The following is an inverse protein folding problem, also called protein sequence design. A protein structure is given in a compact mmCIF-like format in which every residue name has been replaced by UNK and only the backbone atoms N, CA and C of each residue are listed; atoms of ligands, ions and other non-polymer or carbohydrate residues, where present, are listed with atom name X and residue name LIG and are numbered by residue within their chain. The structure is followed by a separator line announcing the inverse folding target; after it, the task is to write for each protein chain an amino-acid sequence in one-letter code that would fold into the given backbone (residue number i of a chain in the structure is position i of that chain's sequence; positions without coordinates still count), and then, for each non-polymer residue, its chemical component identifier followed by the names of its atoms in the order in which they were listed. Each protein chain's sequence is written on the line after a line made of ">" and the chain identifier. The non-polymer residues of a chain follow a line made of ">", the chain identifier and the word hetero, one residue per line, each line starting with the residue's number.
data_IF_645596422826
#
_entry.id   IF_645596422826
#
_cell.length_a   1.000
_cell.length_b   1.000
_cell.length_c   1.000
_cell.angle_alpha   90.00
_cell.angle_beta   90.00
_cell.angle_gamma   90.00
#
_symmetry.space_group_name_H-M   'P 1'
#
loop_
_entity.id
_entity.type
_entity.pdbx_description
1 polymer ?
#
# COMPACT_ATOMS: atom_id res chain seq x y z
N UNK A 1 3.41 33.88 -18.67
CA UNK A 1 3.77 34.07 -17.34
C UNK A 1 4.07 32.35 -17.00
N UNK A 2 5.29 31.74 -17.03
CA UNK A 2 5.86 30.23 -16.89
C UNK A 2 5.89 30.64 -15.15
N UNK A 3 4.99 30.24 -14.39
CA UNK A 3 4.81 30.34 -13.30
C UNK A 3 6.22 29.38 -13.17
N UNK A 4 6.99 29.82 -11.63
CA UNK A 4 8.39 29.11 -11.19
C UNK A 4 7.45 28.24 -10.13
N UNK A 5 7.38 26.94 -10.90
CA UNK A 5 7.07 25.78 -9.98
C UNK A 5 8.37 25.76 -9.37
N UNK A 6 8.71 26.40 -8.41
CA UNK A 6 9.42 26.01 -6.77
C UNK A 6 9.52 24.27 -6.74
N UNK A 7 10.12 23.81 -7.46
CA UNK A 7 9.94 22.20 -8.09
C UNK A 7 10.67 21.96 -6.30
N UNK A 8 9.94 21.66 -5.17
CA UNK A 8 10.62 20.89 -3.97
C UNK A 8 11.69 19.70 -4.78
N UNK A 9 12.95 20.26 -4.39
CA UNK A 9 13.78 19.37 -4.73
C UNK A 9 13.64 18.22 -3.65
N UNK A 10 13.76 16.63 -4.22
CA UNK A 10 14.12 15.39 -3.57
C UNK A 10 15.39 15.80 -2.49
N UNK A 11 16.21 16.63 -3.04
CA UNK A 11 17.48 16.64 -1.96
C UNK A 11 17.38 17.46 -0.59
N UNK A 12 15.78 17.96 -0.24
CA UNK A 12 15.57 18.97 0.17
C UNK A 12 14.82 17.55 1.37
N UNK A 13 14.26 16.79 1.05
CA UNK A 13 13.36 16.10 1.76
C UNK A 13 14.53 15.07 1.81
N UNK A 14 15.45 14.88 1.50
CA UNK A 14 16.51 13.72 1.96
C UNK A 14 17.64 14.52 3.31
N UNK A 15 17.92 15.80 3.01
CA UNK A 15 18.07 16.75 4.01
C UNK A 15 17.60 16.79 5.57
N UNK A 16 16.15 16.84 5.17
CA UNK A 16 15.03 16.60 6.52
C UNK A 16 15.38 15.41 7.23
N UNK A 17 15.39 14.62 6.10
CA UNK A 17 15.79 12.83 7.06
C UNK A 17 16.69 12.98 7.89
N UNK A 18 18.37 13.62 6.76
CA UNK A 18 19.34 13.00 7.79
C UNK A 18 19.40 14.18 8.89
N UNK A 19 18.89 14.90 8.92
CA UNK A 19 18.53 15.63 10.24
C UNK A 19 18.12 15.61 11.09
N UNK A 20 16.53 14.76 11.03
CA UNK A 20 16.11 13.83 11.64
C UNK A 20 17.08 12.47 12.54
N UNK A 21 17.74 12.31 11.88
CA UNK A 21 19.25 11.11 12.44
C UNK A 21 19.79 11.92 12.82
N UNK A 22 20.36 12.86 12.84
CA UNK A 22 21.58 13.46 13.66
C UNK A 22 21.24 13.53 15.07
N UNK A 23 20.12 14.61 15.16
CA UNK A 23 18.99 15.28 16.09
C UNK A 23 19.09 13.52 17.40
N UNK A 24 18.16 12.84 16.79
CA UNK A 24 17.92 11.23 17.23
C UNK A 24 19.64 10.93 18.00
N UNK A 25 20.79 10.79 16.97
CA UNK A 25 22.25 11.16 17.88
C UNK A 25 22.60 11.84 18.95
N UNK A 26 22.32 12.96 18.79
CA UNK A 26 21.87 13.99 19.71
C UNK A 26 21.24 13.82 20.89
N UNK A 27 20.35 13.12 20.57
CA UNK A 27 19.17 12.95 22.33
C UNK A 27 19.92 11.46 22.69
N UNK A 28 20.47 10.60 22.01
CA UNK A 28 21.31 9.09 22.13
C UNK A 28 22.06 9.73 22.96
N UNK A 29 23.08 10.81 22.63
CA UNK A 29 24.54 11.27 23.29
C UNK A 29 23.93 12.09 24.68
N UNK A 30 23.14 12.69 24.98
CA UNK A 30 22.15 13.13 25.93
C UNK A 30 22.00 12.32 27.13
N UNK A 31 21.00 10.83 26.51
CA UNK A 31 20.75 10.07 27.51
C UNK A 31 21.88 9.36 28.53
N UNK A 32 22.87 9.42 26.97
CA UNK A 32 24.37 8.12 27.67
C UNK A 32 24.87 9.35 28.94
N UNK A 33 25.23 10.26 28.47
CA UNK A 33 26.23 11.52 29.63
C UNK A 33 24.95 11.66 31.03
N UNK A 34 23.52 11.37 31.25
CA UNK A 34 22.91 11.66 31.94
C UNK A 34 22.73 10.20 32.60
N UNK A 35 22.64 9.49 32.04
CA UNK A 35 22.70 8.01 32.55
C UNK A 35 24.05 7.67 33.26
N UNK A 36 25.01 8.19 32.92
CA UNK A 36 26.44 8.10 33.13
C UNK A 36 26.28 8.81 34.69
N UNK A 37 26.18 10.12 34.57
CA UNK A 37 25.91 10.65 36.28
C UNK A 37 25.08 9.89 37.01
N UNK A 38 24.43 9.47 36.94
CA UNK A 38 23.41 8.80 37.84
C UNK A 38 24.05 7.24 37.88
N UNK A 39 25.35 6.71 37.72
CA UNK A 39 25.23 5.22 37.29
C UNK A 39 24.60 4.25 37.17
N UNK A 40 23.68 4.64 35.72
CA UNK A 40 23.04 3.77 35.29
C UNK A 40 23.01 3.61 34.05
N UNK A 41 22.86 2.27 33.26
CA UNK A 41 23.57 1.54 32.36
C UNK A 41 23.29 2.59 31.03
N UNK A 42 24.07 2.33 29.79
CA UNK A 42 24.16 3.13 28.61
C UNK A 42 23.04 2.92 27.64
N UNK A 43 22.44 3.20 26.76
CA UNK A 43 21.75 2.68 25.40
C UNK A 43 22.77 2.10 25.24
N UNK A 44 22.36 0.60 23.98
CA UNK A 44 22.68 -0.33 23.33
C UNK A 44 23.56 0.25 22.50
N UNK A 45 24.86 -0.35 21.92
CA UNK A 45 26.04 0.33 20.98
C UNK A 45 24.93 -0.03 19.74
N UNK A 46 24.01 -0.59 19.40
CA UNK A 46 23.15 -1.11 17.95
C UNK A 46 22.51 0.08 18.11
N UNK A 47 21.90 0.55 19.10
CA UNK A 47 21.45 2.08 18.72
C UNK A 47 21.98 2.44 18.34
N UNK A 48 23.61 3.41 18.57
CA UNK A 48 24.08 4.00 17.97
C UNK A 48 24.56 4.04 16.64
N UNK A 49 24.91 2.69 16.71
CA UNK A 49 25.25 1.96 15.12
C UNK A 49 24.55 2.01 14.03
N UNK A 50 22.67 1.81 14.31
CA UNK A 50 21.98 1.78 13.65
C UNK A 50 21.42 3.09 13.30
N UNK A 51 21.66 4.08 14.02
CA UNK A 51 21.93 5.71 13.63
C UNK A 51 22.66 6.24 12.47
N UNK A 52 24.07 5.89 12.87
CA UNK A 52 25.33 6.76 12.10
C UNK A 52 24.75 5.67 10.48
N UNK A 53 24.80 4.43 10.48
CA UNK A 53 24.69 3.65 9.13
C UNK A 53 23.35 4.44 8.74
N UNK A 54 22.58 4.34 9.24
CA UNK A 54 20.74 5.17 8.74
C UNK A 54 21.43 6.25 7.85
N UNK A 55 21.84 7.26 8.67
CA UNK A 55 22.84 8.87 8.38
C UNK A 55 23.44 8.16 6.89
N UNK A 56 24.97 7.47 6.89
CA UNK A 56 25.59 7.49 6.24
C UNK A 56 25.29 6.41 4.70
N UNK A 57 24.08 5.54 5.25
CA UNK A 57 23.44 5.39 4.11
C UNK A 57 22.38 5.92 2.93
N UNK A 58 21.78 6.68 3.63
CA UNK A 58 21.11 7.16 3.32
C UNK A 58 21.76 8.74 1.97
N UNK A 59 23.32 9.21 2.40
CA UNK A 59 23.88 10.38 2.52
C UNK A 59 24.99 9.20 1.24
N UNK A 60 25.26 8.39 1.21
CA UNK A 60 25.97 7.75 0.36
C UNK A 60 25.32 7.60 -1.00
N UNK A 61 23.84 6.73 -1.11
CA UNK A 61 23.20 6.59 -2.04
C UNK A 61 22.80 7.94 -2.97
N UNK A 62 22.62 8.86 -1.73
CA UNK A 62 22.13 10.16 -2.78
C UNK A 62 23.03 10.69 -3.13
N UNK A 63 24.27 11.06 -2.94
CA UNK A 63 25.38 11.33 -3.22
C UNK A 63 25.98 10.65 -5.01
N UNK A 64 25.85 8.76 -4.94
CA UNK A 64 26.01 8.51 -5.59
C UNK A 64 24.47 9.11 -6.96
N UNK A 65 23.59 8.75 -6.72
CA UNK A 65 22.33 9.57 -7.79
C UNK A 65 22.89 10.92 -8.42
N UNK A 66 23.35 12.01 -7.02
CA UNK A 66 23.27 13.14 -7.73
C UNK A 66 24.34 13.14 -8.76
N UNK A 67 25.82 12.54 -8.52
CA UNK A 67 26.93 11.93 -9.68
C UNK A 67 26.68 11.70 -10.65
N UNK A 68 25.28 10.97 -10.59
CA UNK A 68 25.22 10.00 -12.17
C UNK A 68 23.92 10.67 -12.79
N UNK A 69 22.96 11.32 -12.31
CA UNK A 69 22.22 12.30 -12.97
C UNK A 69 21.70 13.78 -12.33
N UNK A 70 23.27 13.59 -11.67
CA UNK A 70 23.18 15.78 -11.63
C UNK A 70 21.93 16.33 -11.26
N UNK A 71 21.48 16.95 -11.12
CA UNK A 71 20.54 18.26 -11.12
C UNK A 71 18.79 17.95 -11.18
N UNK A 72 19.18 16.56 -12.62
CA UNK A 72 17.65 15.49 -12.42
C UNK A 72 17.79 14.75 -11.14
N UNK A 73 18.62 14.26 -10.49
CA UNK A 73 18.11 13.56 -9.38
C UNK A 73 17.80 14.38 -8.44
N UNK A 74 18.79 15.94 -8.38
CA UNK A 74 18.54 16.63 -7.34
C UNK A 74 17.06 16.97 -7.13
N UNK A 75 16.58 17.32 -8.24
CA UNK A 75 15.03 17.78 -8.44
C UNK A 75 14.33 16.56 -7.95
N UNK A 76 14.82 15.03 -8.41
CA UNK A 76 13.89 14.08 -8.46
C UNK A 76 12.55 14.28 -9.18
N UNK A 77 11.58 13.49 -8.77
CA UNK A 77 10.32 13.05 -8.85
C UNK A 77 9.37 13.21 -7.84
N UNK A 78 8.26 13.85 -8.08
CA UNK A 78 7.01 14.05 -7.16
C UNK A 78 6.43 13.03 -6.10
N UNK A 79 6.76 11.92 -6.85
CA UNK A 79 6.50 10.80 -6.51
C UNK A 79 7.57 10.41 -5.18
N UNK A 80 8.77 10.18 -5.35
CA UNK A 80 9.93 10.42 -4.59
C UNK A 80 10.31 11.31 -3.20
N UNK A 81 9.68 12.44 -3.78
CA UNK A 81 9.52 13.73 -3.34
C UNK A 81 8.44 13.54 -1.84
N UNK A 82 7.26 13.19 -2.24
CA UNK A 82 6.29 12.75 -1.39
C UNK A 82 6.63 12.06 -0.67
N UNK A 83 7.20 10.67 -1.02
CA UNK A 83 7.22 9.55 -0.14
C UNK A 83 8.82 9.76 0.65
N UNK A 84 9.53 10.58 0.55
CA UNK A 84 10.27 10.91 1.45
C UNK A 84 10.20 11.89 2.73
N UNK A 85 9.06 12.88 2.12
CA UNK A 85 8.49 13.46 2.62
C UNK A 85 7.91 12.85 3.68
N UNK A 86 6.65 12.12 3.73
CA UNK A 86 6.36 11.87 4.32
C UNK A 86 6.91 10.64 5.65
N UNK A 87 7.76 9.96 4.81
CA UNK A 87 8.65 9.14 5.63
C UNK A 87 9.61 9.91 6.64
N UNK A 88 10.20 11.13 6.64
CA UNK A 88 10.45 12.28 7.59
C UNK A 88 9.04 12.38 8.39
N UNK A 89 8.42 12.64 7.88
CA UNK A 89 7.06 12.85 9.17
C UNK A 89 6.98 12.03 9.56
N UNK A 90 6.87 10.80 9.46
CA UNK A 90 7.02 9.29 10.06
C UNK A 90 8.15 9.54 11.49
N UNK A 91 9.13 9.59 10.70
CA UNK A 91 10.39 9.36 11.47
C UNK A 91 10.79 10.42 12.75
N UNK A 92 9.67 11.35 12.56
CA UNK A 92 9.92 12.75 13.65
C UNK A 92 8.74 12.27 14.16
N UNK A 93 7.59 11.74 13.88
CA UNK A 93 6.21 11.52 14.85
C UNK A 93 6.41 10.25 16.09
N UNK A 94 7.20 9.11 15.17
CA UNK A 94 7.27 7.77 16.26
C UNK A 94 8.83 7.51 16.39
N UNK A 95 9.96 7.51 15.58
CA UNK A 95 10.98 7.73 16.14
C UNK A 95 12.17 8.36 17.18
N UNK A 96 11.73 10.07 17.14
CA UNK A 96 12.33 10.80 17.87
C UNK A 96 11.29 11.14 19.07
N UNK A 97 10.41 11.17 18.83
CA UNK A 97 9.07 10.97 19.75
C UNK A 97 9.41 9.95 20.56
N UNK A 98 10.11 8.97 20.31
CA UNK A 98 10.07 7.29 21.96
C UNK A 98 11.70 7.93 22.36
N UNK A 99 12.47 8.40 21.61
CA UNK A 99 13.57 8.59 21.80
C UNK A 99 13.93 10.26 22.89
N UNK A 100 13.02 10.44 22.76
CA UNK A 100 12.41 12.12 23.20
C UNK A 100 11.99 11.64 24.69
N UNK A 101 10.99 10.70 25.08
CA UNK A 101 10.10 9.87 26.00
C UNK A 101 11.41 9.48 26.43
N UNK A 102 12.26 8.56 26.23
CA UNK A 102 13.49 7.75 26.54
C UNK A 102 14.27 8.56 27.48
N UNK A 103 14.68 9.50 26.83
CA UNK A 103 15.35 11.28 27.29
C UNK A 103 14.61 11.91 28.62
N UNK A 104 13.61 11.56 29.00
CA UNK A 104 13.27 11.75 30.35
C UNK A 104 12.71 10.88 31.14
N UNK A 105 12.61 9.38 31.04
CA UNK A 105 12.65 8.53 32.12
C UNK A 105 13.93 7.90 31.81
N UNK A 106 14.70 7.59 33.09
CA UNK A 106 15.80 6.61 33.18
C UNK A 106 15.65 5.19 33.27
N UNK A 107 13.75 4.88 33.92
CA UNK A 107 13.62 3.59 34.07
C UNK A 107 13.73 2.78 33.02
N UNK A 108 13.91 3.14 31.30
CA UNK A 108 13.40 2.75 30.25
C UNK A 108 15.03 2.34 29.52
N UNK A 109 15.18 1.47 29.95
CA UNK A 109 16.11 0.69 29.48
C UNK A 109 16.11 -0.68 27.90
N UNK A 110 15.05 -0.26 27.71
CA UNK A 110 14.44 -1.25 26.48
C UNK A 110 14.46 -0.08 25.31
N UNK A 111 15.83 -0.10 24.24
CA UNK A 111 15.91 0.53 23.16
C UNK A 111 15.38 -0.40 21.60
N UNK A 112 14.92 -1.43 21.94
CA UNK A 112 14.75 -2.34 20.61
C UNK A 112 13.90 -1.56 19.45
N UNK A 113 12.89 -1.05 19.82
CA UNK A 113 11.97 -0.56 19.50
C UNK A 113 12.15 0.74 18.74
N UNK A 114 13.41 1.52 19.36
CA UNK A 114 14.07 2.58 18.56
C UNK A 114 14.85 2.12 17.55
N UNK A 115 15.60 1.13 17.65
CA UNK A 115 16.67 0.17 16.62
C UNK A 115 15.64 0.05 15.65
N UNK A 116 14.65 -1.17 15.99
CA UNK A 116 13.34 -1.11 14.43
C UNK A 116 12.65 0.05 13.68
N UNK A 117 12.96 0.54 14.30
CA UNK A 117 11.96 1.73 14.02
C UNK A 117 13.61 2.47 13.37
N UNK A 118 14.79 2.95 13.79
CA UNK A 118 15.89 3.21 12.79
C UNK A 118 16.01 2.61 11.57
N UNK A 119 16.65 0.84 11.72
CA UNK A 119 16.28 0.51 10.93
C UNK A 119 15.22 0.24 9.58
N UNK A 120 13.84 0.50 9.59
CA UNK A 120 12.83 0.17 9.33
C UNK A 120 12.90 1.61 8.20
N UNK A 121 13.20 2.67 9.28
CA UNK A 121 12.88 4.35 8.49
C UNK A 121 14.19 4.01 7.26
N UNK A 122 15.41 3.58 7.63
CA UNK A 122 16.85 3.48 6.88
C UNK A 122 16.30 2.89 5.52
N UNK A 123 15.84 1.53 5.65
CA UNK A 123 15.03 0.75 4.27
C UNK A 123 14.15 1.48 3.52
N UNK A 124 13.26 1.78 4.17
CA UNK A 124 12.55 2.64 3.50
C UNK A 124 12.85 3.81 2.42
N UNK A 125 13.75 4.48 3.27
CA UNK A 125 14.74 5.51 2.22
C UNK A 125 15.48 4.76 1.55
N UNK A 126 16.15 4.23 1.78
CA UNK A 126 17.22 3.18 0.59
C UNK A 126 16.45 3.08 -0.19
N UNK A 127 15.10 2.38 -0.17
CA UNK A 127 14.21 2.03 -1.12
C UNK A 127 13.24 3.07 -2.19
N UNK A 128 13.06 3.83 -1.58
CA UNK A 128 12.88 5.25 -2.33
C UNK A 128 13.86 5.63 -3.35
N UNK A 129 14.57 5.72 -2.77
CA UNK A 129 16.18 6.51 -3.59
C UNK A 129 16.36 5.89 -4.63
N UNK A 130 16.18 4.53 -4.33
CA UNK A 130 16.86 3.21 -5.41
C UNK A 130 15.87 3.21 -6.82
N UNK A 131 14.19 3.58 -5.97
CA UNK A 131 13.26 3.53 -7.33
C UNK A 131 13.26 5.09 -7.81
N UNK A 132 13.93 5.76 -7.20
CA UNK A 132 14.00 7.35 -7.94
C UNK A 132 15.36 7.05 -9.20
N UNK A 133 16.05 6.34 -8.88
CA UNK A 133 17.40 6.00 -9.51
C UNK A 133 16.66 5.00 -10.89
N UNK A 134 16.08 4.34 -10.89
CA UNK A 134 15.87 3.45 -11.52
C UNK A 134 14.72 4.24 -12.35
N UNK A 135 14.13 5.03 -12.24
CA UNK A 135 12.85 5.94 -12.61
C UNK A 135 14.10 6.85 -13.50
N UNK A 136 14.76 7.36 -13.20
CA UNK A 136 16.23 8.26 -13.83
C UNK A 136 17.06 7.69 -14.81
N UNK A 137 17.34 6.70 -14.48
CA UNK A 137 18.23 5.65 -15.64
C UNK A 137 16.99 5.13 -16.74
N UNK A 138 15.57 4.75 -16.73
CA UNK A 138 14.90 4.83 -17.74
C UNK A 138 14.73 5.74 -18.35
N UNK A 139 14.66 6.96 -17.76
CA UNK A 139 14.67 8.73 -18.56
C UNK A 139 15.52 8.49 -19.53
N UNK A 140 16.79 8.67 -18.90
CA UNK A 140 18.03 9.11 -20.00
C UNK A 140 18.47 8.03 -20.97
N UNK A 141 17.77 6.81 -21.35
CA UNK A 141 17.77 5.86 -22.20
C UNK A 141 16.71 5.98 -22.92
N UNK A 142 15.92 6.81 -22.65
CA UNK A 142 14.82 7.19 -24.05
C UNK A 142 15.22 8.53 -24.64
N UNK A 143 15.88 9.55 -24.11
CA UNK A 143 16.35 10.57 -24.28
C UNK A 143 17.84 10.61 -25.41
N UNK A 144 18.42 9.35 -25.96
CA UNK A 144 19.41 9.00 -26.53
C UNK A 144 18.68 8.39 -27.77
N UNK A 145 17.87 8.47 -27.99
CA UNK A 145 17.31 8.59 -29.78
C UNK A 145 18.13 9.78 -30.63
N UNK A 146 19.25 9.33 -31.09
CA UNK A 146 19.90 10.06 -32.14
C UNK A 146 18.67 10.45 -33.15
N UNK A 147 18.25 11.64 -32.89
CA UNK A 147 17.52 12.42 -33.87
C UNK A 147 18.45 12.48 -35.54
N UNK A 148 18.61 11.32 -35.70
CA UNK A 148 18.54 10.97 -37.37
C UNK A 148 17.82 12.13 -38.14
N UNK A 149 18.44 13.32 -38.40
CA UNK A 149 17.66 14.07 -39.24
C UNK A 149 17.78 13.53 -40.25
N UNK A 150 16.91 13.12 -40.85
CA UNK A 150 16.68 12.39 -42.33
C UNK A 150 17.54 14.08 -43.21
N UNK A 151 18.26 14.10 -43.82
CA UNK A 151 18.72 15.37 -44.63
C UNK A 151 17.66 15.34 -45.70
N UNK A 152 16.73 16.16 -45.34
CA UNK A 152 15.46 16.67 -46.06
C UNK A 152 15.65 17.44 -47.62
N UNK A 153 16.52 16.60 -48.99
CA UNK A 153 17.36 16.78 -49.64
C UNK A 153 16.49 18.46 -50.17
N UNK A 154 16.75 19.10 -50.76
CA UNK A 154 16.62 20.31 -50.99
C UNK A 154 15.52 19.85 -52.26
N UNK A 155 14.42 20.29 -52.18
CA UNK A 155 13.78 20.65 -53.26
C UNK A 155 14.08 22.36 -53.90
N UNK A 156 15.23 22.01 -54.88
CA UNK A 156 15.07 23.35 -55.58
C UNK A 156 13.98 23.44 -56.39
N UNK A 157 13.49 24.53 -56.26
CA UNK A 157 12.40 25.25 -57.46
C UNK A 157 12.74 25.85 -58.05
N UNK A 158 13.65 25.12 -59.20
CA UNK A 158 13.55 25.74 -60.65
C UNK A 158 12.40 25.88 -61.26
N UNK A 159 12.10 27.17 -61.64
CA UNK A 159 11.02 27.09 -62.35
C UNK A 159 11.55 27.19 -64.05
N UNK A 160 11.03 26.01 -64.73
CA UNK A 160 11.25 26.28 -66.40
C UNK A 160 10.27 25.24 -66.85
N UNK A 161 9.34 25.84 -67.58
CA UNK A 161 8.56 24.80 -68.84
C UNK A 161 9.21 24.83 -69.42
N UNK A 162 9.22 23.33 -70.40
CA UNK A 162 8.38 23.14 -71.28
C UNK A 162 8.66 21.60 -72.32
N UNK A 163 7.93 21.37 -72.99
CA UNK A 163 7.80 20.02 -73.91
C UNK A 163 8.00 19.00 -73.84
N UNK A 164 7.23 17.77 -73.71
CA UNK A 164 6.83 16.64 -75.12
C UNK A 164 7.38 15.70 -74.73
N UNK A 165 6.63 14.39 -75.22
CA UNK A 165 7.17 13.09 -75.88
C UNK A 165 7.71 11.91 -75.00
N UNK A 166 6.33 11.03 -74.65
CA UNK A 166 6.34 10.05 -75.54
C UNK A 166 6.89 8.95 -76.00
N UNK A 167 6.89 7.67 -75.49
CA UNK A 167 7.10 6.38 -75.37
C UNK A 167 6.53 5.07 -74.26
N UNK A 168 5.55 4.54 -74.15
CA UNK A 168 5.60 3.66 -75.12
C UNK A 168 6.14 2.25 -74.15
N UNK A 169 5.57 1.25 -73.43
CA UNK A 169 5.46 -0.29 -73.48
C UNK A 169 6.97 -1.22 -73.33
N UNK A 170 6.55 -1.62 -71.85
CA UNK A 170 6.66 -3.11 -72.13
C UNK A 170 6.27 -4.23 -70.50
N UNK A 171 5.28 -4.64 -70.04
CA UNK A 171 5.40 -5.79 -70.47
C UNK A 171 6.12 -7.00 -69.05
N UNK A 172 5.79 -7.47 -67.87
CA UNK A 172 5.77 -8.46 -67.01
C UNK A 172 5.24 -8.61 -65.70
N UNK A 173 4.50 -9.15 -65.41
CA UNK A 173 3.96 -10.58 -65.15
C UNK A 173 5.19 -11.22 -64.05
N UNK A 174 4.70 -11.25 -63.20
CA UNK A 174 4.63 -12.97 -61.97
C UNK A 174 4.65 -11.95 -60.41
N UNK A 175 3.84 -12.66 -59.98
CA UNK A 175 2.78 -14.06 -59.75
C UNK A 175 3.74 -14.63 -58.94
N UNK A 176 3.56 -14.96 -57.65
CA UNK A 176 4.61 -16.01 -56.84
C UNK A 176 4.04 -15.50 -55.09
N UNK A 177 2.74 -16.66 -54.96
CA UNK A 177 3.09 -17.12 -53.86
C UNK A 177 2.57 -17.15 -52.02
N UNK A 178 1.80 -17.04 -51.95
CA UNK A 178 1.07 -17.22 -50.46
C UNK A 178 1.84 -18.31 -50.23
N UNK A 179 2.59 -18.13 -48.92
CA UNK A 179 3.07 -19.35 -48.00
C UNK A 179 2.83 -18.91 -46.40
N UNK A 180 2.06 -19.90 -46.28
CA UNK A 180 1.38 -19.83 -44.88
C UNK A 180 2.13 -20.87 -43.88
N UNK A 181 2.41 -19.55 -42.55
CA UNK A 181 3.44 -20.96 -41.81
C UNK A 181 2.48 -21.60 -40.78
N UNK A 182 3.17 -23.07 -40.97
CA UNK A 182 2.47 -24.26 -39.91
C UNK A 182 2.72 -23.71 -38.43
N UNK A 183 1.58 -23.84 -37.60
CA UNK A 183 1.60 -23.37 -36.21
C UNK A 183 2.41 -24.72 -35.63
N UNK A 184 3.20 -24.82 -34.99
CA UNK A 184 3.45 -26.35 -33.84
C UNK A 184 2.26 -26.49 -32.89
N UNK A 185 2.43 -27.74 -32.48
CA UNK A 185 1.27 -27.76 -31.54
C UNK A 185 1.39 -27.62 -29.90
N UNK A 186 1.15 -26.88 -29.22
CA UNK A 186 1.46 -26.70 -27.78
C UNK A 186 0.35 -28.00 -26.81
N UNK A 187 1.20 -28.50 -25.94
CA UNK A 187 0.53 -29.31 -25.11
C UNK A 187 -0.51 -29.12 -24.30
N UNK A 188 -1.29 -30.00 -24.03
CA UNK A 188 -2.50 -30.10 -23.10
C UNK A 188 -2.01 -30.66 -21.77
N UNK A 189 -2.49 -29.74 -20.87
CA UNK A 189 -3.26 -30.08 -19.59
C UNK A 189 -3.96 -28.68 -19.03
N UNK A 190 -5.32 -28.43 -18.97
CA UNK A 190 -6.27 -27.68 -18.40
C UNK A 190 -7.07 -28.92 -17.25
N UNK A 191 -6.42 -28.66 -16.35
CA UNK A 191 -6.98 -29.23 -15.23
C UNK A 191 -8.29 -28.56 -15.10
N UNK A 192 -9.35 -28.93 -15.73
CA UNK A 192 -10.93 -28.50 -15.21
C UNK A 192 -11.20 -28.41 -13.85
N UNK A 193 -10.65 -27.79 -12.99
CA UNK A 193 -11.17 -27.19 -11.52
C UNK A 193 -12.80 -27.40 -11.48
N UNK A 194 -13.62 -28.16 -11.70
CA UNK A 194 -15.18 -28.13 -11.28
C UNK A 194 -15.49 -27.84 -10.13
N UNK A 195 -15.34 -26.36 -9.99
CA UNK A 195 -16.00 -25.83 -8.96
C UNK A 195 -17.37 -25.36 -9.04
N UNK A 196 -18.11 -26.32 -9.03
CA UNK A 196 -19.76 -25.53 -8.51
C UNK A 196 -19.67 -25.43 -6.80
N UNK A 197 -19.82 -24.43 -6.21
CA UNK A 197 -19.91 -24.42 -4.58
C UNK A 197 -20.86 -24.23 -4.18
N UNK A 198 -22.08 -23.91 -5.35
CA UNK A 198 -23.44 -23.79 -4.66
C UNK A 198 -24.59 -24.96 -4.89
N UNK A 199 -24.06 -25.45 -4.50
CA UNK A 199 -25.45 -26.39 -4.16
C UNK A 199 -24.85 -27.12 -2.91
N UNK A 200 -25.52 -26.08 -1.93
CA UNK A 200 -26.48 -26.54 -0.30
C UNK A 200 -27.60 -27.71 -1.18
N UNK A 201 -27.66 -28.76 -0.62
CA UNK A 201 -28.89 -29.24 -1.24
C UNK A 201 -29.96 -28.57 0.00
N UNK A 202 -31.33 -28.32 -0.27
CA UNK A 202 -32.38 -28.37 0.12
C UNK A 202 -32.75 -29.86 0.53
N UNK A 203 -32.23 -30.21 1.60
CA UNK A 203 -32.58 -31.58 3.02
C UNK A 203 -34.21 -31.13 2.92
N UNK A 204 -35.20 -32.07 2.60
CA UNK A 204 -36.67 -31.51 3.48
C UNK A 204 -36.85 -32.24 4.49
N UNK A 205 -37.36 -32.36 5.84
CA UNK A 205 -37.83 -32.94 7.02
C UNK A 205 -37.79 -34.05 6.98
N UNK A 206 -37.70 -34.80 7.97
CA UNK A 206 -38.33 -35.90 8.47
C UNK A 206 -38.26 -35.92 10.16
N UNK A 207 -39.35 -35.75 10.60
CA UNK A 207 -39.86 -35.92 12.01
C UNK A 207 -38.84 -37.32 12.04
N UNK A 208 -38.32 -37.69 13.39
CA UNK A 208 -38.95 -39.16 14.33
C UNK A 208 -37.96 -38.87 15.95
N UNK A 209 -38.96 -39.45 16.63
CA UNK A 209 -39.06 -39.46 18.61
C UNK A 209 -37.69 -39.99 18.49
N UNK A 210 -36.82 -39.80 19.90
CA UNK A 210 -36.96 -40.33 20.89
C UNK A 210 -36.65 -39.14 21.64
N UNK A 211 -37.67 -39.81 22.77
CA UNK A 211 -37.48 -38.71 24.10
C UNK A 211 -36.69 -40.64 24.79
N UNK A 212 -35.87 -39.96 25.69
CA UNK A 212 -35.36 -40.16 27.26
C UNK A 212 -35.00 -39.19 28.07
N UNK A 213 -36.09 -39.33 28.98
CA UNK A 213 -35.67 -38.65 30.59
C UNK A 213 -34.73 -39.30 31.09
N UNK A 214 -34.13 -38.47 32.27
CA UNK A 214 -33.19 -38.63 33.43
C UNK A 214 -32.96 -37.50 34.06
N UNK A 215 -33.67 -36.75 35.00
CA UNK A 215 -34.11 -36.53 36.83
C UNK A 215 -32.61 -35.78 36.99
N UNK A 216 -33.13 -34.80 37.53
CA UNK A 216 -32.40 -33.80 38.15
C UNK A 216 -31.54 -33.73 39.78
N UNK A 217 -31.05 -33.75 40.71
CA UNK A 217 -31.10 -32.17 41.21
C UNK A 217 -30.06 -31.43 41.90
N UNK A 218 -30.02 -29.92 42.56
CA UNK A 218 -29.34 -29.34 42.81
C UNK A 218 -28.47 -28.72 43.32
N UNK A 219 -27.48 -27.34 43.55
CA UNK A 219 -26.95 -26.79 44.27
C UNK A 219 -27.04 -25.43 44.24
N UNK A 220 -27.87 -24.68 45.47
CA UNK A 220 -28.07 -23.49 45.38
C UNK A 220 -27.16 -22.69 46.08
N UNK A 221 -26.34 -21.20 46.20
CA UNK A 221 -25.97 -20.63 46.97
C UNK A 221 -25.80 -18.84 45.63
N UNK A 222 -26.79 -18.22 45.93
CA UNK A 222 -26.55 -17.04 46.64
C UNK A 222 -25.52 -16.40 47.08
N UNK A 223 -25.63 -15.28 46.26
CA UNK A 223 -24.48 -14.02 47.34
C UNK A 223 -25.00 -12.46 46.28
N UNK A 224 -26.14 -12.05 46.96
CA UNK A 224 -25.78 -10.51 46.85
C UNK A 224 -24.72 -9.91 47.00
N UNK A 225 -25.03 -8.36 46.23
CA UNK A 225 -24.28 -7.35 46.52
C UNK A 225 -24.42 -6.28 45.63
N UNK A 226 -25.49 -5.29 45.81
CA UNK A 226 -25.65 -3.90 45.11
C UNK A 226 -24.20 -2.77 45.63
N UNK A 227 -23.66 -2.46 44.61
CA UNK A 227 -23.08 -1.29 44.64
C UNK A 227 -23.61 0.00 43.65
N UNK A 228 -24.15 1.04 44.24
CA UNK A 228 -25.07 1.56 44.35
C UNK A 228 -24.33 3.18 43.40
N UNK A 229 -24.88 3.32 42.47
CA UNK A 229 -24.39 4.50 41.63
C UNK A 229 -24.25 5.69 42.11
N UNK A 230 -23.33 6.68 41.75
CA UNK A 230 -23.44 7.98 42.36
C UNK A 230 -24.47 8.86 41.48
N UNK A 231 -25.18 9.51 41.76
CA UNK A 231 -25.96 11.09 41.46
C UNK A 231 -25.34 11.85 41.91
N UNK A 232 -24.55 12.51 40.97
CA UNK A 232 -24.34 14.04 41.07
C UNK A 232 -24.78 14.87 40.37
N UNK A 233 -25.98 15.99 40.58
CA UNK A 233 -26.81 16.56 40.33
C UNK A 233 -25.65 18.17 41.05
N UNK A 234 -25.02 18.82 39.64
CA UNK A 234 -24.64 19.85 40.27
C UNK A 234 -25.58 21.20 39.82
N UNK A 235 -26.04 22.07 40.70
CA UNK A 235 -26.91 23.15 40.32
C UNK A 235 -26.03 24.50 40.22
N UNK A 236 -26.48 25.17 38.86
CA UNK A 236 -25.98 26.58 38.61
C UNK A 236 -25.85 27.72 39.71
N UNK A 237 -24.62 28.12 39.63
CA UNK A 237 -24.40 29.36 40.58
C UNK A 237 -24.81 30.68 39.50
N UNK A 238 -25.65 31.52 40.03
CA UNK A 238 -25.58 32.90 38.93
C UNK A 238 -24.65 34.02 39.64
N UNK A 239 -23.84 34.85 38.88
CA UNK A 239 -23.36 35.62 38.59
C UNK A 239 -23.47 36.99 38.19
N UNK A 240 -23.82 37.81 38.65
CA UNK A 240 -24.53 39.14 38.07
C UNK A 240 -23.52 40.28 37.94
N UNK A 241 -23.00 41.29 37.15
CA UNK A 241 -22.80 42.41 37.14
C UNK A 241 -21.73 42.59 37.42
N UNK A 242 -21.19 43.95 36.79
CA UNK A 242 -21.43 44.92 35.79
C UNK A 242 -20.30 45.49 35.22
N UNK A 243 -20.12 46.03 33.48
CA UNK A 243 -19.93 47.78 33.76
C UNK A 243 -18.57 47.63 33.04
N UNK A 244 -18.49 47.95 31.54
CA UNK A 244 -17.71 49.38 30.80
C UNK A 244 -18.49 49.70 29.94
N UNK A 245 -18.60 51.30 29.64
CA UNK A 245 -18.97 51.96 28.62
C UNK A 245 -17.96 52.45 28.10
N UNK A 246 -17.57 52.25 26.47
CA UNK A 246 -16.62 53.12 25.61
C UNK A 246 -16.95 52.80 24.64
N UNK A 247 -17.74 53.92 23.53
CA UNK A 247 -17.34 55.13 22.92
C UNK A 247 -17.18 53.99 21.54
N UNK A 248 -18.72 54.44 20.44
CA UNK A 248 -18.75 54.61 19.15
C UNK A 248 -17.47 55.24 18.58
N UNK A 249 -17.23 54.10 17.74
CA UNK A 249 -16.42 54.45 16.01
C UNK A 249 -17.51 53.96 15.05
N UNK A 250 -17.17 54.91 14.11
CA UNK A 250 -18.26 54.64 12.93
C UNK A 250 -17.83 53.82 11.02
N UNK A 251 -18.16 53.37 10.92
CA UNK A 251 -17.98 52.76 9.49
C UNK A 251 -17.11 52.15 8.73
N UNK A 252 -16.91 50.73 9.39
CA UNK A 252 -16.24 49.75 8.33
C UNK A 252 -17.38 48.71 7.85
N UNK A 253 -17.39 48.79 6.44
CA UNK A 253 -18.13 47.84 5.68
C UNK A 253 -18.22 46.60 5.59
N UNK A 254 -18.53 45.64 6.48
CA UNK A 254 -18.39 44.54 6.21
C UNK A 254 -19.08 43.87 5.85
N UNK A 255 -18.21 43.10 4.48
CA UNK A 255 -18.60 42.18 3.80
C UNK A 255 -18.79 40.63 4.53
N UNK A 256 -20.08 40.46 4.47
CA UNK A 256 -20.77 39.22 5.24
C UNK A 256 -20.49 37.81 3.94
N UNK A 257 -19.13 37.60 4.63
CA UNK A 257 -18.29 36.41 3.87
C UNK A 257 -19.30 34.75 4.88
N UNK A 258 -20.43 34.33 4.54
CA UNK A 258 -20.56 32.93 4.87
C UNK A 258 -19.68 32.52 5.93
N UNK A 259 -19.61 32.11 7.30
CA UNK A 259 -18.54 31.27 7.76
C UNK A 259 -18.40 30.33 6.66
N UNK A 260 -17.12 29.51 6.34
CA UNK A 260 -16.52 28.21 5.65
C UNK A 260 -16.57 27.52 6.72
N UNK A 261 -17.37 27.02 7.23
CA UNK A 261 -17.52 25.47 7.91
C UNK A 261 -15.81 25.10 7.55
N UNK A 262 -15.17 24.29 8.36
CA UNK A 262 -14.03 23.96 7.99
C UNK A 262 -14.58 22.57 7.13
N UNK A 263 -14.32 21.82 6.08
CA UNK A 263 -14.17 21.23 5.65
C UNK A 263 -13.93 19.81 6.53
N UNK A 264 -15.05 18.97 7.04
CA UNK A 264 -14.76 18.38 7.99
C UNK A 264 -13.87 16.86 7.43
N UNK A 265 -12.22 16.87 7.38
CA UNK A 265 -11.19 16.04 7.18
C UNK A 265 -11.59 14.63 8.03
N UNK A 266 -12.15 13.78 7.38
CA UNK A 266 -12.80 12.67 8.06
C UNK A 266 -11.30 11.70 7.42
N UNK A 267 -10.25 11.67 8.52
CA UNK A 267 -9.21 10.53 8.05
C UNK A 267 -10.20 9.08 7.38
N UNK A 268 -9.58 8.46 6.41
CA UNK A 268 -10.12 6.95 6.23
C UNK A 268 -10.07 6.42 6.90
N UNK A 269 -9.33 6.31 8.24
CA UNK A 269 -9.76 5.20 9.28
C UNK A 269 -10.60 5.32 9.71
N UNK A 270 -10.84 6.49 10.09
CA UNK A 270 -12.26 7.08 11.20
C UNK A 270 -13.34 6.59 10.01
N UNK A 271 -13.31 6.38 8.86
CA UNK A 271 -14.46 6.55 8.12
C UNK A 271 -14.50 5.11 8.03
N UNK A 272 -13.43 4.21 8.16
CA UNK A 272 -13.89 2.32 8.25
C UNK A 272 -14.22 2.39 9.66
N UNK A 273 -13.94 2.62 10.81
CA UNK A 273 -14.14 2.44 11.56
C UNK A 273 -15.54 3.06 12.51
N UNK A 274 -15.96 3.72 11.01
CA UNK A 274 -17.19 4.47 11.59
C UNK A 274 -18.80 3.65 10.48
N UNK A 275 -18.11 2.68 9.87
CA UNK A 275 -18.38 2.16 8.84
C UNK A 275 -19.38 0.77 9.49
N UNK A 276 -19.63 0.56 10.54
CA UNK A 276 -20.17 -0.50 11.41
C UNK A 276 -19.68 -1.92 10.99
N UNK A 277 -18.21 -2.50 10.47
CA UNK A 277 -17.97 -3.69 10.06
C UNK A 277 -17.59 -4.53 11.37
N UNK A 278 -17.83 -6.02 10.81
CA UNK A 278 -17.33 -6.85 12.34
C UNK A 278 -16.11 -6.30 12.84
N UNK A 279 -16.08 -6.30 13.85
CA UNK A 279 -15.11 -6.22 14.62
C UNK A 279 -13.22 -6.89 14.09
N UNK A 280 -13.95 -8.23 13.21
CA UNK A 280 -12.70 -9.21 12.87
C UNK A 280 -12.42 -8.61 11.65
N UNK A 281 -13.45 -8.02 10.82
CA UNK A 281 -12.94 -7.33 9.54
C UNK A 281 -12.23 -6.66 9.77
N UNK A 282 -12.71 -5.48 10.54
CA UNK A 282 -11.40 -4.05 11.08
C UNK A 282 -10.15 -4.76 11.47
N UNK A 283 -10.05 -5.45 12.06
CA UNK A 283 -8.92 -6.06 12.79
C UNK A 283 -7.74 -6.45 11.67
N UNK A 284 -8.47 -7.43 10.28
CA UNK A 284 -8.04 -7.77 9.43
C UNK A 284 -7.52 -6.48 8.67
N UNK A 285 -8.03 -5.01 8.56
CA UNK A 285 -7.85 -3.89 7.50
C UNK A 285 -6.56 -3.56 8.25
N UNK A 286 -6.74 -3.77 9.63
CA UNK A 286 -5.37 -2.89 10.53
C UNK A 286 -4.34 -4.20 10.04
N UNK A 287 -4.06 -5.31 9.65
CA UNK A 287 -3.31 -6.19 9.53
C UNK A 287 -3.24 -6.99 11.06
N UNK A 288 -3.81 -6.91 11.81
CA UNK A 288 -4.00 -7.64 13.27
C UNK A 288 -4.90 -8.91 12.85
N UNK A 289 -4.15 -10.29 12.38
CA UNK A 289 -4.84 -11.94 11.66
C UNK A 289 -4.80 -12.09 13.32
N UNK A 290 -3.68 -12.27 14.45
CA UNK A 290 -3.81 -12.85 15.38
C UNK A 290 -5.38 -12.53 16.17
N UNK A 291 -5.92 -11.28 16.26
CA UNK A 291 -6.63 -11.25 16.58
C UNK A 291 -8.40 -11.49 16.51
N UNK A 292 -8.89 -11.42 15.28
CA UNK A 292 -9.49 -11.84 13.84
C UNK A 292 -9.68 -12.86 13.31
N UNK A 293 -8.80 -13.79 13.61
CA UNK A 293 -8.53 -15.07 12.88
C UNK A 293 -8.19 -16.25 13.46
N UNK A 294 -9.36 -17.12 13.01
CA UNK A 294 -9.20 -18.57 13.74
C UNK A 294 -9.25 -19.23 12.40
N UNK A 295 -8.39 -20.34 12.31
CA UNK A 295 -8.25 -21.32 10.76
C UNK A 295 -7.98 -22.54 11.65
N UNK A 296 -10.08 -23.06 11.11
CA UNK A 296 -9.28 -24.85 11.78
C UNK A 296 -9.82 -25.45 10.18
N UNK A 297 -9.76 -26.81 10.48
CA UNK A 297 -10.14 -27.81 9.13
C UNK A 297 -11.62 -28.60 9.85
N UNK A 298 -12.19 -28.44 9.05
CA UNK A 298 -13.75 -29.27 8.57
C UNK A 298 -13.70 -29.47 7.31
N UNK A 299 -13.84 -31.27 7.68
CA UNK A 299 -14.36 -31.79 6.24
C UNK A 299 -13.19 -31.66 5.61
N UNK A 300 -12.41 -31.59 6.01
CA UNK A 300 -10.97 -31.71 5.38
C UNK A 300 -10.43 -30.63 4.72
N UNK A 301 -11.44 -29.84 4.52
CA UNK A 301 -11.18 -28.31 3.76
C UNK A 301 -10.73 -27.58 5.01
N UNK A 302 -10.07 -26.58 4.63
CA UNK A 302 -9.33 -25.50 5.91
C UNK A 302 -10.11 -24.12 5.94
N UNK A 303 -10.36 -23.74 6.53
CA UNK A 303 -10.86 -22.19 6.84
C UNK A 303 -10.63 -21.17 7.43
N UNK A 304 -10.64 -20.22 7.21
CA UNK A 304 -10.43 -19.14 7.60
C UNK A 304 -11.66 -18.21 8.48
N UNK A 305 -12.28 -18.88 9.93
CA UNK A 305 -13.00 -17.95 9.99
C UNK A 305 -12.91 -16.64 11.02
N UNK A 306 -13.84 -16.26 11.35
CA UNK A 306 -13.91 -14.47 12.12
C UNK A 306 -14.26 -15.05 13.32
N UNK A 307 -13.60 -14.82 14.40
CA UNK A 307 -13.20 -15.05 15.66
C UNK A 307 -14.58 -14.46 16.31
N UNK A 308 -15.15 -12.94 15.47
CA UNK A 308 -16.00 -12.01 16.43
C UNK A 308 -17.38 -12.56 15.83
N UNK A 309 -17.79 -13.15 14.60
CA UNK A 309 -18.92 -13.54 14.03
C UNK A 309 -18.79 -14.82 13.17
N UNK A 310 -19.90 -15.26 13.16
CA UNK A 310 -20.06 -16.35 11.93
C UNK A 310 -19.45 -16.91 10.60
N UNK A 311 -18.69 -15.22 10.41
CA UNK A 311 -18.49 -15.85 9.17
C UNK A 311 -17.21 -16.33 9.06
N UNK A 312 -17.13 -16.54 7.77
CA UNK A 312 -15.69 -18.13 7.08
C UNK A 312 -15.56 -17.82 5.27
N UNK A 313 -14.25 -18.00 5.60
CA UNK A 313 -13.33 -17.93 3.88
C UNK A 313 -12.77 -19.24 3.70
N UNK A 314 -12.45 -19.49 2.71
CA UNK A 314 -11.50 -20.90 2.34
C UNK A 314 -9.88 -20.06 2.61
N UNK A 315 -9.05 -21.04 3.21
CA UNK A 315 -7.72 -20.66 3.90
C UNK A 315 -6.99 -21.91 2.84
N UNK A 316 -5.72 -21.60 2.54
CA UNK A 316 -4.50 -22.46 2.23
C UNK A 316 -3.38 -22.70 3.04
N UNK A 317 -2.73 -23.16 2.66
CA UNK A 317 -1.54 -23.77 3.40
C UNK A 317 -0.01 -22.87 2.50
N UNK A 318 0.63 -22.35 3.49
CA UNK A 318 1.67 -22.00 2.70
C UNK A 318 3.05 -23.12 2.66
N UNK A 319 3.94 -22.91 2.29
CA UNK A 319 4.85 -23.73 1.65
C UNK A 319 5.58 -24.59 3.06
N UNK A 320 5.36 -24.47 4.74
CA UNK A 320 5.02 -25.40 5.13
C UNK A 320 4.08 -25.68 6.11
N UNK A 321 3.13 -25.57 5.04
CA UNK A 321 2.24 -26.10 5.64
C UNK A 321 1.21 -25.71 6.90
N UNK A 322 1.55 -24.24 7.19
CA UNK A 322 1.40 -23.54 8.11
C UNK A 322 0.05 -23.03 7.63
N UNK A 323 -1.91 -22.93 8.09
CA UNK A 323 -2.69 -22.73 7.53
C UNK A 323 -2.68 -20.42 7.37
N UNK A 324 -2.98 -20.29 5.96
CA UNK A 324 -2.97 -18.86 5.44
C UNK A 324 -4.35 -18.74 5.00
N UNK A 325 -4.64 -17.10 4.58
CA UNK A 325 -5.41 -16.56 3.48
C UNK A 325 -5.49 -17.48 2.28
N UNK A 326 -6.20 -17.90 1.81
CA UNK A 326 -6.47 -18.59 0.20
C UNK A 326 -6.17 -16.82 -0.77
N UNK A 327 -4.89 -17.79 -1.02
CA UNK A 327 -4.27 -16.95 -2.29
C UNK A 327 -4.80 -17.58 -3.73
N UNK A 328 -5.56 -17.79 -3.91
CA UNK A 328 -6.10 -18.36 -5.41
C UNK A 328 -6.97 -16.99 -5.67
N UNK A 329 -6.88 -16.90 -6.97
CA UNK A 329 -7.86 -15.88 -7.70
C UNK A 329 -8.85 -16.00 -8.08
N UNK A 330 -9.85 -15.52 -7.68
CA UNK A 330 -11.44 -16.26 -8.25
C UNK A 330 -11.89 -14.96 -9.37
N UNK A 331 -12.68 -15.23 -10.34
CA UNK A 331 -13.41 -14.48 -11.02
C UNK A 331 -14.94 -14.57 -10.96
N UNK A 332 -15.53 -13.00 -10.99
CA UNK A 332 -16.60 -12.84 -10.53
C UNK A 332 -16.96 -11.74 -11.43
N UNK A 333 -18.21 -11.45 -12.53
CA UNK A 333 -18.86 -10.86 -13.30
C UNK A 333 -17.26 -10.21 -14.38
N UNK A 334 -16.82 -9.03 -13.92
CA UNK A 334 -15.89 -8.79 -14.60
C UNK A 334 -14.59 -8.47 -14.20
N UNK A 335 -14.31 -8.89 -12.78
CA UNK A 335 -13.26 -8.69 -11.61
C UNK A 335 -12.85 -9.84 -11.45
N UNK A 336 -11.36 -10.04 -11.16
CA UNK A 336 -10.54 -11.13 -10.36
C UNK A 336 -10.37 -10.33 -9.33
N UNK A 337 -10.50 -11.15 -8.35
CA UNK A 337 -10.26 -10.98 -6.52
C UNK A 337 -9.99 -12.06 -5.66
N UNK A 338 -9.37 -11.87 -4.65
CA UNK A 338 -8.75 -12.42 -3.57
C UNK A 338 -9.95 -12.41 -2.67
N UNK A 339 -10.18 -13.97 -1.89
CA UNK A 339 -11.31 -14.07 -0.60
C UNK A 339 -10.93 -13.16 0.69
N UNK A 340 -9.78 -12.65 1.27
CA UNK A 340 -9.07 -11.73 1.38
C UNK A 340 -10.33 -10.42 1.80
N UNK A 341 -10.52 -10.06 0.47
CA UNK A 341 -11.45 -8.92 0.38
C UNK A 341 -12.42 -9.06 0.56
N UNK A 342 -13.64 -10.30 0.46
CA UNK A 342 -14.32 -10.82 1.26
C UNK A 342 -14.59 -10.60 2.89
N UNK A 343 -13.63 -10.93 3.48
CA UNK A 343 -13.29 -11.12 4.47
C UNK A 343 -13.20 -9.71 5.47
N UNK A 344 -12.35 -8.69 4.29
CA UNK A 344 -12.19 -7.10 4.80
C UNK A 344 -13.82 -6.22 4.87
N UNK A 345 -14.39 -6.85 3.86
CA UNK A 345 -15.90 -6.28 3.77
C UNK A 345 -17.05 -6.61 4.35
N UNK A 346 -16.93 -8.18 4.91
CA UNK A 346 -17.93 -8.46 6.01
C UNK A 346 -18.54 -7.91 6.96
N UNK A 347 -19.87 -7.72 7.28
CA UNK A 347 -20.73 -7.37 8.53
C UNK A 347 -21.17 -8.36 9.62
N UNK A 348 -20.92 -8.10 10.92
CA UNK A 348 -21.02 -8.71 11.90
C UNK A 348 -23.06 -9.43 11.94
N UNK A 349 -23.29 -10.47 10.87
CA UNK A 349 -24.75 -11.12 11.77
C UNK A 349 -24.59 -12.22 12.21
N UNK A 350 -26.08 -12.13 13.42
CA UNK A 350 -25.78 -13.05 14.38
C UNK A 350 -26.83 -14.56 14.11
N UNK A 351 -27.39 -14.12 12.59
CA UNK A 351 -28.08 -15.30 12.01
C UNK A 351 -27.14 -16.03 11.38
N UNK A 352 -27.91 -17.44 10.68
CA UNK A 352 -27.54 -18.02 9.90
C UNK A 352 -28.24 -17.92 8.05
N UNK A 353 -28.49 -16.19 7.85
CA UNK A 353 -28.79 -15.72 7.21
C UNK A 353 -27.37 -15.33 6.02
N UNK A 354 -27.78 -14.92 5.14
CA UNK A 354 -27.16 -14.63 3.81
C UNK A 354 -25.99 -13.18 4.30
N UNK A 355 -24.65 -14.11 3.84
CA UNK A 355 -23.88 -12.93 4.16
C UNK A 355 -23.92 -11.81 4.31
N UNK A 356 -23.63 -10.13 4.26
CA UNK A 356 -23.56 -9.07 4.49
C UNK A 356 -22.90 -8.42 4.43
N UNK A 357 -22.53 -7.30 3.28
CA UNK A 357 -21.07 -6.81 3.23
C UNK A 357 -21.28 -5.19 2.82
N UNK A 358 -20.26 -4.39 2.77
CA UNK A 358 -20.25 -3.10 2.62
C UNK A 358 -19.06 -3.10 1.67
N UNK A 359 -19.28 -1.88 0.92
CA UNK A 359 -18.27 -1.88 -0.34
C UNK A 359 -17.20 -0.89 0.74
N UNK A 360 -16.30 -1.40 0.29
CA UNK A 360 -15.14 -0.76 1.24
C UNK A 360 -14.43 0.74 0.26
N UNK A 361 -14.42 0.30 -1.28
CA UNK A 361 -14.43 1.42 -2.55
C UNK A 361 -15.04 2.50 -1.65
N UNK A 362 -16.46 2.47 -1.66
CA UNK A 362 -17.47 3.20 -1.13
C UNK A 362 -17.26 4.19 0.14
N UNK A 363 -16.99 3.82 1.05
CA UNK A 363 -16.64 4.01 2.55
C UNK A 363 -14.92 4.74 2.36
N UNK A 364 -13.88 4.52 1.46
CA UNK A 364 -13.22 5.37 1.33
C UNK A 364 -12.92 6.82 0.43
N UNK A 365 -14.35 6.42 -0.32
CA UNK A 365 -14.53 7.47 -1.19
C UNK A 365 -15.46 8.65 -0.69
N UNK A 366 -15.85 8.45 0.89
CA UNK A 366 -16.59 9.16 1.63
C UNK A 366 -17.74 9.08 1.43
N UNK A 367 -18.30 7.83 0.69
CA UNK A 367 -20.06 7.59 0.03
C UNK A 367 -20.14 6.40 1.34
N UNK A 368 -21.54 6.83 1.54
CA UNK A 368 -22.56 5.83 2.59
C UNK A 368 -22.85 4.76 1.87
N UNK A 369 -21.85 3.61 1.86
CA UNK A 369 -22.24 2.50 1.31
C UNK A 369 -22.94 1.80 1.77
N UNK A 370 -24.17 1.39 0.87
CA UNK A 370 -25.33 0.34 0.91
C UNK A 370 -25.03 -0.79 1.62
N UNK A 371 -25.61 -1.25 2.57
CA UNK A 371 -25.74 -3.14 3.04
C UNK A 371 -25.97 -3.88 1.88
N UNK A 372 -24.74 -4.54 1.59
CA UNK A 372 -25.34 -5.78 0.05
C UNK A 372 -25.31 -7.28 0.93
N UNK A 373 -26.39 -7.48 0.30
CA UNK A 373 -26.52 -9.52 0.93
C UNK A 373 -26.46 -10.10 0.02
N UNK A 374 -25.28 -11.07 0.45
CA UNK A 374 -24.18 -11.80 -0.78
C UNK A 374 -23.35 -11.58 -1.03
N UNK A 375 -22.36 -12.38 -1.84
CA UNK A 375 -21.54 -12.07 -2.21
C UNK A 375 -21.30 -11.52 -3.73
N UNK A 376 -21.94 -12.37 -4.60
CA UNK A 376 -22.53 -11.67 -5.85
C UNK A 376 -22.89 -9.73 -6.37
N UNK A 377 -23.42 -9.90 -5.05
CA UNK A 377 -24.20 -8.25 -5.00
C UNK A 377 -23.04 -7.16 -4.57
N UNK A 378 -22.17 -7.85 -3.83
CA UNK A 378 -20.74 -6.78 -3.28
C UNK A 378 -19.71 -6.43 -4.81
N UNK A 379 -19.65 -7.95 -5.31
CA UNK A 379 -18.71 -8.00 -6.89
C UNK A 379 -19.26 -7.03 -7.58
N UNK A 380 -20.81 -7.35 -8.58
CA UNK A 380 -21.38 -6.50 -8.89
C UNK A 380 -20.98 -5.09 -8.61
N UNK A 381 -21.68 -4.64 -7.88
CA UNK A 381 -21.62 -3.54 -6.84
C UNK A 381 -20.44 -2.70 -6.88
N UNK A 382 -18.87 -3.45 -6.73
CA UNK A 382 -17.73 -3.01 -7.23
C UNK A 382 -17.37 -2.78 -8.18
N UNK A 383 -18.07 -3.77 -9.28
CA UNK A 383 -17.87 -3.35 -10.48
C UNK A 383 -18.04 -1.93 -10.99
N UNK A 384 -18.86 -1.20 -10.95
CA UNK A 384 -19.56 0.39 -11.48
C UNK A 384 -18.39 0.98 -10.84
N UNK A 385 -16.93 0.66 -9.97
CA UNK A 385 -16.04 1.57 -9.50
C UNK A 385 -14.98 1.42 -10.71
N UNK A 386 -14.97 0.44 -11.31
CA UNK A 386 -14.16 0.62 -12.65
C UNK A 386 -13.37 1.53 -13.19
N UNK A 387 -12.64 2.40 -13.03
CA UNK A 387 -11.90 3.51 -13.72
C UNK A 387 -12.47 5.03 -12.52
N UNK A 388 -12.85 4.78 -11.79
CA UNK A 388 -13.10 5.96 -10.67
C UNK A 388 -11.69 6.40 -9.81
N UNK A 389 -11.68 7.37 -9.45
CA UNK A 389 -10.38 7.75 -8.87
C UNK A 389 -10.90 8.03 -7.46
N UNK A 390 -10.05 7.52 -6.71
CA UNK A 390 -10.27 7.27 -5.02
C UNK A 390 -8.56 8.01 -4.66
N UNK A 391 -8.50 9.02 -4.00
CA UNK A 391 -7.35 9.23 -3.54
C UNK A 391 -6.39 9.48 -4.36
N UNK A 392 -6.77 9.84 -5.64
CA UNK A 392 -5.90 10.02 -6.95
C UNK A 392 -5.35 8.77 -7.31
N UNK A 393 -6.06 7.68 -7.10
CA UNK A 393 -5.73 6.10 -7.88
C UNK A 393 -6.79 5.70 -8.52
N UNK A 394 -6.53 5.99 -9.88
CA UNK A 394 -7.39 5.08 -10.67
C UNK A 394 -7.74 3.73 -10.17
N UNK A 395 -9.09 3.31 -10.20
CA UNK A 395 -9.20 1.94 -10.18
C UNK A 395 -9.27 1.50 -11.67
N UNK A 396 -8.20 1.04 -11.90
CA UNK A 396 -7.71 0.07 -13.03
C UNK A 396 -6.88 -0.89 -12.78
N UNK A 397 -6.47 -2.28 -12.90
CA UNK A 397 -5.92 -3.34 -12.84
C UNK A 397 -5.90 -3.58 -11.43
N UNK A 398 -4.63 -4.27 -10.89
CA UNK A 398 -4.96 -4.99 -9.05
C UNK A 398 -4.56 -3.76 -8.51
N UNK A 399 -5.51 -3.77 -7.80
CA UNK A 399 -5.69 -2.53 -6.64
C UNK A 399 -5.85 -3.29 -5.27
N UNK A 400 -4.96 -3.07 -4.14
CA UNK A 400 -4.87 -2.76 -2.65
C UNK A 400 -5.44 -2.45 -1.75
N UNK A 401 -6.54 -2.35 -1.16
CA UNK A 401 -7.39 -1.80 -0.55
C UNK A 401 -7.16 -1.60 1.16
N UNK A 402 -6.26 -0.83 1.85
CA UNK A 402 -5.32 -0.61 3.17
C UNK A 402 -6.47 0.67 3.74
N UNK A 403 -6.41 0.43 5.64
CA UNK A 403 -6.63 1.46 6.13
C UNK A 403 -6.77 2.67 5.96
N UNK A 404 -5.69 3.06 5.20
CA UNK A 404 -5.04 4.77 4.65
C UNK A 404 -5.94 5.00 3.25
N UNK A 405 -6.25 4.27 2.68
CA UNK A 405 -6.28 4.07 1.51
C UNK A 405 -7.29 2.83 0.66
N UNK A 406 -6.63 3.91 -0.90
CA UNK A 406 -6.72 2.21 -1.80
C UNK A 406 -5.14 2.77 -2.81
N UNK A 407 -4.36 1.58 -2.67
CA UNK A 407 -3.18 1.51 -3.69
C UNK A 407 -2.89 0.54 -4.83
N UNK A 408 -1.99 1.17 -5.68
CA UNK A 408 -1.90 0.41 -7.04
C UNK A 408 -1.48 -0.98 -6.52
N UNK A 409 -1.74 -2.41 -7.16
CA UNK A 409 -1.39 -3.59 -6.19
C UNK A 409 -0.66 -4.19 -7.60
N UNK A 410 0.20 -5.40 -6.74
CA UNK A 410 0.74 -6.41 -7.78
C UNK A 410 -0.09 -7.72 -8.13
N UNK A 411 -0.09 -8.29 -9.00
CA UNK A 411 -1.13 -9.42 -9.23
C UNK A 411 -0.43 -10.58 -7.57
N UNK A 412 0.36 -10.71 -7.58
CA UNK A 412 0.37 -11.59 -6.40
C UNK A 412 -0.22 -10.87 -4.70
N UNK A 413 -0.64 -9.74 -4.92
CA UNK A 413 -0.85 -8.89 -3.48
C UNK A 413 -2.25 -7.94 -3.48
N UNK A 414 -3.04 -8.59 -4.54
CA UNK A 414 -4.38 -6.93 -5.31
C UNK A 414 -5.24 -8.13 -4.15
N UNK A 415 -6.14 -7.02 -3.90
CA UNK A 415 -7.44 -7.39 -3.18
C UNK A 415 -8.26 -7.73 -3.82
N UNK A 416 -8.52 -6.84 -5.50
CA UNK A 416 -8.90 -6.83 -6.13
C UNK A 416 -8.79 -6.62 -7.35
N UNK A 417 -9.12 -6.67 -8.73
CA UNK A 417 -8.43 -6.65 -10.08
C UNK A 417 -9.71 -6.00 -10.79
N UNK A 418 -9.66 -4.99 -11.15
CA UNK A 418 -10.49 -4.12 -12.18
C UNK A 418 -10.22 -4.87 -13.59
N UNK A 419 -10.62 -5.11 -14.62
CA UNK A 419 -10.53 -5.40 -16.07
C UNK A 419 -9.88 -4.07 -16.54
N UNK A 420 -8.26 -4.18 -17.31
CA UNK A 420 -8.19 -3.02 -18.03
C UNK A 420 -9.07 -2.97 -19.24
N UNK A 421 -9.46 -1.61 -18.85
CA UNK A 421 -10.49 -0.54 -20.03
C UNK A 421 -9.67 -0.42 -21.01
N UNK A 422 -9.69 -1.12 -22.25
CA UNK A 422 -9.06 -1.01 -23.38
C UNK A 422 -8.60 0.28 -23.93
N UNK A 423 -9.04 1.38 -22.91
CA UNK A 423 -9.02 2.51 -23.29
C UNK A 423 -6.92 2.89 -23.74
N UNK A 424 -6.23 2.04 -22.85
CA UNK A 424 -4.65 1.90 -22.86
C UNK A 424 -4.19 0.58 -24.18
N UNK A 425 -5.07 0.07 -24.59
CA UNK A 425 -4.88 -0.25 -25.86
C UNK A 425 -4.52 0.27 -26.66
N UNK A 426 -2.57 0.14 -26.79
CA UNK A 426 -2.27 1.17 -27.78
C UNK A 426 -3.21 0.91 -28.91
N UNK A 427 -3.09 1.88 -30.24
CA UNK A 427 -3.75 1.35 -31.25
C UNK A 427 -3.34 0.01 -31.91
N UNK A 428 -4.51 -0.94 -32.71
CA UNK A 428 -3.66 -1.98 -33.18
C UNK A 428 -2.65 -1.50 -34.49
N UNK A 429 -2.37 -0.27 -34.84
CA UNK A 429 -0.93 -0.14 -35.67
C UNK A 429 0.30 0.45 -34.62
N UNK A 430 0.64 0.72 -33.49
CA UNK A 430 1.64 0.41 -32.27
C UNK A 430 2.61 -0.61 -32.67
N UNK A 431 3.62 -0.35 -33.67
CA UNK A 431 4.20 -1.10 -34.03
C UNK A 431 4.95 -1.96 -32.47
N UNK A 432 4.65 -3.39 -32.20
CA UNK A 432 5.75 -3.83 -30.96
C UNK A 432 6.94 -4.24 -31.82
N UNK A 433 8.49 -3.26 -31.17
CA UNK A 433 8.99 -3.16 -31.47
C UNK A 433 9.93 -4.61 -31.05
N UNK A 434 10.31 -5.41 -31.82
CA UNK A 434 10.31 -7.07 -31.40
C UNK A 434 11.79 -6.65 -30.50
N UNK A 435 11.85 -7.34 -29.62
CA UNK A 435 12.93 -7.08 -28.65
C UNK A 435 14.08 -8.08 -29.63
N UNK A 436 14.99 -6.92 -30.17
CA UNK A 436 16.12 -7.55 -31.16
C UNK A 436 17.24 -7.01 -30.11
N UNK A 437 17.52 -8.46 -29.56
CA UNK A 437 19.28 -9.23 -29.15
C UNK A 437 19.99 -8.16 -28.73
N UNK A 438 19.58 -8.10 -27.81
CA UNK A 438 21.02 -6.99 -27.00
C UNK A 438 22.20 -7.88 -27.06
N UNK A 439 23.26 -8.19 -27.86
CA UNK A 439 24.52 -8.72 -27.87
C UNK A 439 25.12 -8.30 -26.18
N UNK A 440 25.51 -9.33 -25.50
CA UNK A 440 26.70 -9.51 -24.47
C UNK A 440 27.85 -9.42 -24.94
N UNK A 441 27.91 -7.92 -24.72
CA UNK A 441 29.16 -7.35 -24.73
C UNK A 441 30.46 -7.66 -23.75
N UNK A 442 31.17 -8.77 -23.81
CA UNK A 442 32.17 -9.71 -23.23
C UNK A 442 32.74 -8.40 -21.47
N UNK A 443 32.71 -9.23 -20.73
CA UNK A 443 33.00 -8.64 -19.43
C UNK A 443 34.38 -8.68 -19.44
N UNK A 444 35.37 -7.96 -19.22
CA UNK A 444 37.10 -7.85 -19.29
C UNK A 444 37.21 -8.44 -17.60
N UNK A 445 37.67 -9.76 -17.40
CA UNK A 445 38.22 -10.29 -16.23
C UNK A 445 39.57 -8.93 -15.67
N UNK A 446 38.88 -8.89 -14.59
CA UNK A 446 40.01 -7.91 -13.55
C UNK A 446 40.07 -8.76 -12.32
N UNK A 447 41.37 -9.50 -12.41
CA UNK A 447 41.71 -10.33 -11.44
C UNK A 447 41.82 -9.24 -10.44
N UNK A 448 41.56 -9.71 -8.93
CA UNK A 448 41.47 -9.21 -7.44
C UNK A 448 42.59 -10.30 -7.11
N UNK A 449 43.50 -9.70 -6.36
CA UNK A 449 43.84 -11.01 -5.33
C UNK A 449 43.84 -10.84 -4.60
N UNK A 450 43.61 -11.93 -3.78
CA UNK A 450 42.99 -12.42 -2.05
C UNK A 450 44.12 -12.70 -1.19
N UNK A 451 44.19 -11.65 -0.99
CA UNK A 451 44.85 -11.01 0.65
C UNK A 451 43.92 -11.59 1.56
N UNK A 452 44.17 -12.70 2.12
CA UNK A 452 43.97 -13.18 3.69
C UNK A 452 43.44 -12.23 4.79
N UNK A 453 41.74 -12.33 5.16
CA UNK A 453 41.49 -12.51 6.38
C UNK A 453 40.72 -13.99 7.15
N UNK A 454 41.63 -14.78 7.65
CA UNK A 454 41.73 -15.51 8.86
C UNK A 454 40.95 -15.06 9.80
N UNK A 455 39.84 -15.11 10.16
CA UNK A 455 39.03 -15.07 11.57
C UNK A 455 38.32 -15.80 12.15
N UNK A 456 38.82 -16.69 12.84
CA UNK A 456 38.21 -17.65 13.56
C UNK A 456 37.64 -17.55 15.09
N UNK A 457 36.20 -18.02 14.91
CA UNK A 457 35.56 -18.19 15.98
C UNK A 457 35.35 -19.21 16.57
N UNK A 458 35.94 -18.97 17.81
CA UNK A 458 36.11 -20.02 18.93
C UNK A 458 34.54 -20.21 19.53
N UNK A 459 34.80 -21.65 19.68
CA UNK A 459 33.76 -21.99 20.80
C UNK A 459 33.95 -21.47 22.46
N UNK A 460 32.95 -21.21 23.01
CA UNK A 460 32.73 -21.18 24.26
C UNK A 460 31.50 -20.53 25.05
N UNK A 461 30.69 -21.28 25.82
CA UNK A 461 30.84 -22.50 26.67
C UNK A 461 29.47 -22.33 27.23
N UNK A 462 29.31 -23.43 27.76
CA UNK A 462 28.40 -23.97 28.51
C UNK A 462 28.64 -23.38 30.23
N UNK A 463 27.89 -22.93 30.78
CA UNK A 463 27.23 -22.96 32.34
C UNK A 463 26.32 -22.62 32.70
#
# INVERSE_FOLDING_TARGET
>A
MSGIEIGIAVVGAVAALITAYKDAGGIVGNIKERRRAKGALPPSIALEQSLQEGQEEIERITAKGIQRFGTEFEQGDDIAHRALQALTIEVQATFLHHLVMASKDDNVTDFELCIDSAIEARLKAVTILNELYLRQQKRSSLSIEPDFQIPLRGQREDNRRDEVKELKDLKKRSDTRTTEPETPPSPSRSRKSSWNPFKNLHRAGSAEHSREDSSAPPISRSSTANIASPILSGRPVMSTSPGSMTTRDPRRTTLMTPPISPASTFSPVEAIAAAGFCKGAYYVQQGAYDKSVQVSMKNMEWACHCRKCSFATPADRDERGRPRFDDDVYEASKLRFRPLLLFKSHLSSKEKKPRVYKCLICILGGDSSSTLQGEEHLLEHLSHHQGAAISGVELVGPICIEPTGVRVGSERTFDVCFSNSSRFSLPPSAIELDDTGIAEADSLEVGEDDEVFKNQWVNEGRR
#
